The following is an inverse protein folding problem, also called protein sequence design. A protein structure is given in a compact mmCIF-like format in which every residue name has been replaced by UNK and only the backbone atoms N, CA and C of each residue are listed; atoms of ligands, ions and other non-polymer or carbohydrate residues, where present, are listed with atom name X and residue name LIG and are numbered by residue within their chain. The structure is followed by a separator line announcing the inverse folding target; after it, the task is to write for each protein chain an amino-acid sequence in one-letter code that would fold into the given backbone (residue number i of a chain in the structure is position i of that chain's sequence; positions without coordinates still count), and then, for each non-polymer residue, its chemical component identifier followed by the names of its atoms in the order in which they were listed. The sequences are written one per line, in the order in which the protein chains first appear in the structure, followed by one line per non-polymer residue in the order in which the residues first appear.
data_IF_166708325913
#
_entry.id   IF_166708325913
#
_cell.length_a   1.000
_cell.length_b   1.000
_cell.length_c   1.000
_cell.angle_alpha   90.00
_cell.angle_beta   90.00
_cell.angle_gamma   90.00
#
_symmetry.space_group_name_H-M   'P 1'
#
loop_
_entity.id
_entity.type
_entity.pdbx_description
1 polymer ?
#
# COMPACT_ATOMS: atom_id res chain seq x y z
N UNK A 1 -48.59 36.96 -53.45
CA UNK A 1 -48.49 36.21 -52.24
C UNK A 1 -47.15 35.50 -51.90
N UNK A 2 -46.53 36.26 -50.86
CA UNK A 2 -44.92 35.78 -50.68
C UNK A 2 -45.28 35.16 -48.89
N UNK A 3 -44.54 33.87 -48.83
CA UNK A 3 -44.92 32.97 -48.00
C UNK A 3 -43.31 33.58 -47.17
N UNK A 4 -43.29 33.74 -46.20
CA UNK A 4 -42.55 33.73 -45.04
C UNK A 4 -42.06 32.15 -43.85
N UNK A 5 -41.18 31.46 -44.11
CA UNK A 5 -40.90 30.49 -43.34
C UNK A 5 -40.01 31.22 -42.30
N UNK A 6 -40.92 30.91 -41.25
CA UNK A 6 -40.14 30.76 -40.22
C UNK A 6 -39.41 29.67 -39.29
N UNK A 7 -38.07 29.76 -39.10
CA UNK A 7 -36.92 29.15 -38.87
C UNK A 7 -36.99 28.88 -37.36
N UNK A 8 -37.81 27.70 -36.68
CA UNK A 8 -37.13 27.37 -35.18
C UNK A 8 -36.19 26.76 -34.84
N UNK A 9 -35.06 27.59 -34.45
CA UNK A 9 -33.77 27.01 -34.35
C UNK A 9 -34.27 26.12 -32.81
N UNK A 10 -33.55 25.36 -33.06
CA UNK A 10 -33.44 24.38 -31.05
C UNK A 10 -32.79 24.75 -31.01
N UNK A 11 -32.13 25.35 -29.71
CA UNK A 11 -30.95 25.32 -28.79
C UNK A 11 -30.66 24.31 -27.89
N UNK A 12 -30.24 22.98 -28.69
CA UNK A 12 -29.81 21.77 -27.83
C UNK A 12 -28.78 22.89 -26.69
N UNK A 13 -29.08 22.98 -25.59
CA UNK A 13 -27.83 22.91 -24.31
C UNK A 13 -27.35 21.69 -24.00
N UNK A 14 -26.66 21.39 -24.35
CA UNK A 14 -25.30 19.92 -24.20
C UNK A 14 -24.80 20.39 -22.60
N UNK A 15 -25.63 19.51 -21.85
CA UNK A 15 -25.28 19.72 -20.58
C UNK A 15 -24.03 18.80 -20.51
N UNK A 16 -22.96 19.42 -20.44
CA UNK A 16 -21.81 18.86 -19.89
C UNK A 16 -21.60 18.13 -18.99
N UNK A 17 -21.39 16.79 -18.66
CA UNK A 17 -21.43 15.96 -17.12
C UNK A 17 -20.33 16.22 -16.63
N UNK A 18 -20.49 17.25 -15.80
CA UNK A 18 -19.61 18.12 -14.73
C UNK A 18 -18.81 16.57 -14.45
N UNK A 19 -17.69 16.30 -14.63
CA UNK A 19 -16.97 15.23 -13.44
C UNK A 19 -17.39 15.92 -11.96
N UNK A 20 -16.91 14.76 -11.22
CA UNK A 20 -16.98 14.84 -9.76
C UNK A 20 -15.35 16.35 -9.36
N UNK A 21 -16.21 16.91 -8.77
CA UNK A 21 -15.25 18.10 -7.91
C UNK A 21 -13.95 17.38 -7.00
N UNK A 22 -12.87 17.70 -7.35
CA UNK A 22 -11.62 16.87 -6.70
C UNK A 22 -11.82 17.55 -5.12
N UNK A 23 -11.76 17.41 -4.66
CA UNK A 23 -11.17 17.58 -2.83
C UNK A 23 -10.35 17.37 -2.44
N UNK A 24 -9.05 18.20 -1.83
CA UNK A 24 -8.29 18.43 -1.11
C UNK A 24 -8.21 18.75 0.28
N UNK A 25 -7.69 18.21 1.27
CA UNK A 25 -7.46 19.05 2.81
C UNK A 25 -6.68 19.28 3.03
N UNK A 26 -6.65 20.37 3.87
CA UNK A 26 -5.87 21.48 4.84
C UNK A 26 -6.28 20.58 6.43
N UNK A 27 -5.12 19.85 6.95
CA UNK A 27 -5.41 19.33 8.35
C UNK A 27 -4.15 20.91 9.82
N UNK A 28 -4.81 20.97 10.19
CA UNK A 28 -4.18 21.78 11.60
C UNK A 28 -4.56 20.99 12.68
N UNK A 29 -3.71 20.24 13.97
CA UNK A 29 -3.96 20.17 15.22
C UNK A 29 -3.10 21.22 16.13
N UNK A 30 -3.83 21.08 17.32
CA UNK A 30 -3.62 22.38 18.30
C UNK A 30 -2.43 21.41 18.83
N UNK A 31 -1.65 21.05 18.19
CA UNK A 31 -0.12 21.10 18.33
C UNK A 31 0.76 20.78 16.98
N UNK A 32 1.32 21.53 16.58
CA UNK A 32 2.11 21.69 15.76
C UNK A 32 2.94 20.41 15.50
N UNK A 33 3.95 19.98 16.82
CA UNK A 33 4.38 18.51 16.55
C UNK A 33 3.20 17.21 16.14
N UNK A 34 2.05 17.24 16.89
CA UNK A 34 0.87 16.24 16.62
C UNK A 34 1.32 14.97 17.75
N UNK A 35 1.48 15.75 19.13
CA UNK A 35 2.23 14.57 19.74
C UNK A 35 1.56 15.00 20.95
N UNK A 36 0.62 14.25 21.76
CA UNK A 36 0.05 14.16 22.87
C UNK A 36 0.47 13.01 23.81
N UNK A 37 0.38 13.62 25.14
CA UNK A 37 0.17 12.89 26.40
C UNK A 37 -1.31 11.81 26.37
N UNK A 38 -1.35 10.76 26.83
CA UNK A 38 -2.56 9.71 27.11
C UNK A 38 -3.62 10.46 27.74
N UNK A 39 -4.84 10.05 27.47
CA UNK A 39 -5.83 11.46 28.31
C UNK A 39 -5.70 12.35 27.40
N UNK A 40 -4.80 13.75 26.61
CA UNK A 40 -5.16 15.00 26.29
C UNK A 40 -6.28 15.09 25.15
N UNK A 41 -7.00 15.64 25.05
CA UNK A 41 -7.81 16.07 23.47
C UNK A 41 -6.94 16.88 22.68
N UNK A 42 -7.35 15.66 21.32
CA UNK A 42 -6.45 16.75 20.14
C UNK A 42 -7.43 17.26 19.39
N UNK A 43 -6.96 18.23 18.53
CA UNK A 43 -8.31 19.01 17.74
C UNK A 43 -7.82 18.87 16.74
N UNK A 44 -8.41 18.56 15.53
CA UNK A 44 -8.26 18.35 14.43
C UNK A 44 -9.33 19.39 13.44
N UNK A 45 -8.49 20.59 13.18
CA UNK A 45 -9.22 21.83 12.20
C UNK A 45 -9.17 21.11 10.70
N UNK A 46 -10.37 20.63 9.85
CA UNK A 46 -10.32 20.48 8.36
C UNK A 46 -10.90 21.24 7.48
N UNK A 47 -9.74 21.98 6.33
CA UNK A 47 -10.56 22.68 5.87
C UNK A 47 -10.64 21.45 4.27
N UNK A 48 -11.67 21.75 3.87
CA UNK A 48 -12.09 20.94 2.39
C UNK A 48 -11.79 22.34 1.47
N UNK A 49 -10.70 21.73 0.49
CA UNK A 49 -10.67 22.92 -0.32
C UNK A 49 -10.85 22.23 -1.75
N UNK A 50 -11.25 22.68 -3.10
CA UNK A 50 -11.18 22.77 -4.06
C UNK A 50 -10.08 22.20 -4.84
N UNK A 51 -9.36 20.80 -5.28
CA UNK A 51 -8.00 21.29 -5.53
C UNK A 51 -7.30 21.52 -6.34
N UNK A 52 -8.45 22.29 -7.70
CA UNK A 52 -7.73 23.10 -8.96
C UNK A 52 -7.40 24.36 -8.46
N UNK A 53 -8.39 24.63 -7.41
CA UNK A 53 -8.56 26.56 -7.39
C UNK A 53 -8.36 26.79 -5.92
N UNK A 54 -7.67 25.29 -4.93
CA UNK A 54 -7.49 25.73 -3.80
C UNK A 54 -8.49 26.56 -3.08
N UNK A 55 -9.81 26.87 -3.32
CA UNK A 55 -10.62 27.61 -2.64
C UNK A 55 -11.58 26.56 -1.27
N UNK A 56 -11.98 27.25 -0.49
CA UNK A 56 -12.56 26.76 0.38
C UNK A 56 -14.30 25.85 0.08
N UNK A 57 -14.41 24.65 0.33
CA UNK A 57 -15.90 23.99 -0.58
C UNK A 57 -17.11 24.95 0.37
N UNK A 58 -18.00 24.96 -0.48
CA UNK A 58 -19.46 25.92 0.20
C UNK A 58 -20.01 24.83 -0.04
N UNK A 59 -20.16 23.53 -0.41
CA UNK A 59 -21.27 22.50 -0.82
C UNK A 59 -20.87 21.41 -0.78
N UNK A 60 -21.15 20.29 -0.70
CA UNK A 60 -21.26 18.70 -0.58
C UNK A 60 -21.25 18.04 1.18
N UNK A 61 -21.20 16.70 0.55
CA UNK A 61 -21.58 15.90 2.64
C UNK A 61 -19.97 14.86 2.47
N UNK A 62 -19.22 15.18 3.56
CA UNK A 62 -18.04 14.72 4.00
C UNK A 62 -18.70 13.43 5.31
N UNK A 63 -18.04 11.95 5.51
CA UNK A 63 -17.96 11.29 6.28
C UNK A 63 -16.60 11.61 7.00
N UNK A 64 -16.27 11.73 8.58
CA UNK A 64 -15.20 12.05 9.13
C UNK A 64 -14.86 10.89 9.76
N UNK A 65 -14.05 10.05 10.02
CA UNK A 65 -14.34 9.28 11.31
C UNK A 65 -12.50 9.41 11.96
N UNK A 66 -12.82 9.00 12.91
CA UNK A 66 -11.36 9.39 14.01
C UNK A 66 -11.44 7.48 14.71
N UNK A 67 -10.74 6.84 14.42
CA UNK A 67 -10.13 5.71 14.93
C UNK A 67 -8.61 5.34 15.60
N UNK A 68 -8.65 4.76 16.57
CA UNK A 68 -7.06 4.13 17.11
C UNK A 68 -6.37 3.16 16.02
N UNK A 69 -6.01 3.77 14.92
CA UNK A 69 -4.90 3.19 13.95
C UNK A 69 -5.93 2.06 13.34
N UNK A 70 -7.17 1.86 12.99
CA UNK A 70 -8.08 0.78 12.31
C UNK A 70 -8.68 0.09 13.33
N UNK A 71 -8.16 -0.47 14.62
CA UNK A 71 -8.97 -1.08 15.34
C UNK A 71 -10.48 -0.82 15.91
N UNK A 72 -10.09 0.43 16.31
CA UNK A 72 -11.32 0.53 17.23
C UNK A 72 -11.98 2.41 16.45
N UNK A 73 -12.86 2.18 16.06
CA UNK A 73 -13.61 3.82 16.08
C UNK A 73 -14.23 4.38 17.37
N UNK A 74 -13.19 5.51 17.23
CA UNK A 74 -13.44 6.53 18.48
C UNK A 74 -14.16 7.50 18.27
N UNK A 75 -14.64 8.40 17.19
CA UNK A 75 -16.03 9.38 16.62
C UNK A 75 -16.11 9.02 15.57
N UNK A 76 -17.55 9.38 14.60
CA UNK A 76 -17.81 9.68 13.55
C UNK A 76 -18.53 10.80 13.44
N UNK A 77 -18.53 11.70 12.36
CA UNK A 77 -19.14 12.76 12.21
C UNK A 77 -19.87 12.60 10.46
N UNK A 78 -20.93 13.15 10.20
CA UNK A 78 -21.13 13.41 8.75
C UNK A 78 -21.16 15.12 9.02
N UNK A 79 -20.31 15.52 7.79
CA UNK A 79 -20.31 16.99 7.19
C UNK A 79 -20.54 17.31 6.61
N UNK A 80 -21.34 18.23 6.59
CA UNK A 80 -22.15 19.54 5.70
C UNK A 80 -21.63 20.41 5.27
N UNK A 81 -20.98 20.62 4.33
CA UNK A 81 -19.71 21.57 3.54
C UNK A 81 -20.23 23.12 3.35
N UNK A 82 -21.69 23.35 3.52
CA UNK A 82 -22.17 24.32 3.57
C UNK A 82 -22.49 25.22 4.30
N UNK A 83 -22.40 24.00 5.54
CA UNK A 83 -22.98 24.65 7.19
C UNK A 83 -21.80 24.73 8.16
N UNK A 84 -20.43 23.86 7.74
CA UNK A 84 -19.52 24.07 8.52
C UNK A 84 -17.68 23.89 7.33
N UNK A 85 -17.36 24.44 6.93
CA UNK A 85 -15.96 24.45 6.72
C UNK A 85 -14.86 25.60 6.81
N UNK A 86 -13.71 25.54 7.87
CA UNK A 86 -13.75 24.28 8.10
C UNK A 86 -14.60 23.59 9.33
N UNK A 87 -14.20 22.35 9.26
CA UNK A 87 -14.93 21.88 10.63
C UNK A 87 -13.71 21.08 11.61
N UNK A 88 -14.77 20.61 12.83
CA UNK A 88 -13.40 20.40 14.03
C UNK A 88 -13.85 19.44 14.60
N UNK A 89 -12.80 18.34 14.90
CA UNK A 89 -13.05 17.02 15.55
C UNK A 89 -12.25 17.12 16.83
N UNK A 90 -12.63 16.48 17.76
CA UNK A 90 -11.98 16.51 19.02
C UNK A 90 -12.21 15.00 19.56
N UNK A 91 -10.74 14.19 19.63
CA UNK A 91 -11.32 13.29 20.33
C UNK A 91 -10.02 12.95 21.68
N UNK A 92 -10.13 11.72 22.33
CA UNK A 92 -8.90 11.56 23.28
C UNK A 92 -8.19 9.83 22.87
N UNK A 93 -7.22 9.56 23.25
CA UNK A 93 -6.63 8.27 23.37
C UNK A 93 -5.89 8.02 25.15
N UNK A 94 -6.57 7.14 25.73
CA UNK A 94 -5.96 6.74 27.13
C UNK A 94 -4.96 5.67 27.56
N UNK A 95 -4.39 5.51 26.27
CA UNK A 95 -3.03 4.16 25.67
C UNK A 95 -2.03 4.87 24.70
N UNK A 96 -0.94 4.86 24.95
CA UNK A 96 0.01 4.57 23.52
C UNK A 96 -0.46 4.53 22.52
N UNK A 97 -0.12 4.88 21.33
CA UNK A 97 -0.69 4.99 20.16
C UNK A 97 -0.55 6.01 18.98
N UNK A 98 -1.81 5.70 18.40
CA UNK A 98 -1.92 6.38 17.24
C UNK A 98 -3.12 7.10 17.33
N UNK A 99 -3.82 7.71 17.02
CA UNK A 99 -5.24 8.76 16.53
C UNK A 99 -5.45 9.06 15.40
N UNK A 100 -6.20 8.25 14.43
CA UNK A 100 -6.30 8.31 12.67
C UNK A 100 -7.33 8.88 12.10
N UNK A 101 -7.51 10.01 11.74
CA UNK A 101 -8.52 10.83 10.95
C UNK A 101 -8.88 10.19 9.46
N UNK A 102 -10.06 9.89 9.28
CA UNK A 102 -10.13 9.55 7.85
C UNK A 102 -11.64 10.09 7.20
N UNK A 103 -11.15 11.05 5.90
CA UNK A 103 -12.16 11.59 5.51
C UNK A 103 -12.35 11.23 3.89
N UNK A 104 -14.18 10.78 3.40
CA UNK A 104 -14.49 10.08 2.80
C UNK A 104 -15.27 10.92 1.99
N UNK A 105 -16.03 11.18 0.86
CA UNK A 105 -17.08 11.82 0.46
C UNK A 105 -18.16 11.05 0.56
N UNK A 106 -19.41 11.33 0.83
CA UNK A 106 -20.70 10.60 0.94
C UNK A 106 -21.54 11.26 -0.19
N UNK A 107 -21.37 11.61 -1.34
CA UNK A 107 -21.64 12.66 -2.30
C UNK A 107 -21.07 11.42 -3.59
N UNK A 108 -21.58 11.49 -4.84
CA UNK A 108 -20.73 11.47 -6.28
C UNK A 108 -20.00 12.65 -7.00
N UNK A 109 -20.57 14.00 -6.62
CA UNK A 109 -20.25 15.06 -6.78
C UNK A 109 -18.54 15.21 -6.32
N UNK A 110 -18.15 15.17 -5.39
CA UNK A 110 -16.63 14.97 -4.74
C UNK A 110 -16.19 13.69 -4.81
N UNK A 111 -15.19 14.06 -5.33
CA UNK A 111 -13.93 12.82 -5.22
C UNK A 111 -12.47 13.24 -4.49
N UNK A 112 -12.50 12.52 -3.05
CA UNK A 112 -11.42 12.52 -2.33
C UNK A 112 -10.35 12.56 -2.98
N UNK A 113 -8.99 13.73 -3.16
CA UNK A 113 -7.79 13.24 -3.78
C UNK A 113 -7.33 12.83 -2.45
N UNK A 114 -6.94 11.56 -2.55
CA UNK A 114 -6.32 10.39 -1.72
C UNK A 114 -4.99 9.77 -1.51
N UNK A 115 -4.02 9.94 -0.67
CA UNK A 115 -2.89 9.39 0.13
C UNK A 115 -2.39 8.35 -0.83
N UNK A 116 -3.85 7.44 -1.45
CA UNK A 116 -3.28 6.07 -2.11
C UNK A 116 -4.47 6.07 -3.00
N UNK A 117 -4.54 6.47 -3.95
CA UNK A 117 -5.48 6.38 -5.23
C UNK A 117 -7.24 6.41 -5.10
N UNK A 118 -7.57 6.10 -6.75
CA UNK A 118 -8.99 6.47 -6.20
C UNK A 118 -9.93 6.21 -5.33
N UNK A 119 -10.88 6.69 -4.88
CA UNK A 119 -11.81 5.77 -3.71
C UNK A 119 -11.34 5.91 -2.36
N UNK A 120 -9.74 5.78 -2.33
CA UNK A 120 -9.41 6.11 -1.06
C UNK A 120 -9.64 7.22 -0.05
N UNK A 121 -9.90 6.74 1.59
CA UNK A 121 -10.17 7.89 2.41
C UNK A 121 -8.58 8.79 2.39
N UNK A 122 -9.13 10.35 2.41
CA UNK A 122 -7.88 10.55 2.71
C UNK A 122 -7.56 10.71 4.65
N UNK A 123 -6.16 10.63 5.15
CA UNK A 123 -5.78 10.09 6.07
C UNK A 123 -4.95 11.16 6.65
N UNK A 124 -5.17 11.14 7.86
CA UNK A 124 -4.22 11.78 8.48
C UNK A 124 -4.05 11.45 10.42
N UNK A 125 -3.03 11.65 10.96
CA UNK A 125 -3.06 11.47 12.36
C UNK A 125 -1.91 12.05 13.25
N UNK A 126 -2.33 11.55 14.46
CA UNK A 126 -1.63 12.11 15.51
C UNK A 126 -1.22 10.91 16.58
N UNK A 127 0.43 11.05 17.09
CA UNK A 127 0.59 10.10 18.02
C UNK A 127 0.22 10.57 19.62
N UNK A 128 0.35 9.94 20.20
CA UNK A 128 0.17 9.62 21.92
C UNK A 128 1.27 8.60 22.67
N UNK A 129 1.94 9.78 23.20
CA UNK A 129 3.58 9.10 23.48
C UNK A 129 3.59 7.83 22.80
N UNK A 130 3.99 7.67 21.93
CA UNK A 130 4.67 6.88 20.60
C UNK A 130 5.97 6.01 21.73
N UNK A 131 6.36 6.49 22.08
CA UNK A 131 7.89 6.11 22.97
C UNK A 131 7.41 5.18 24.24
N UNK A 132 5.94 5.39 24.38
CA UNK A 132 5.86 4.04 25.53
C UNK A 132 5.01 2.81 24.38
N UNK A 133 4.49 2.89 23.94
CA UNK A 133 4.42 1.13 22.57
C UNK A 133 5.20 0.21 22.89
N UNK A 134 4.40 -0.34 23.78
CA UNK A 134 5.24 -1.50 23.79
C UNK A 134 4.96 -2.72 23.19
N UNK A 135 5.92 -3.78 22.54
CA UNK A 135 5.29 -5.31 21.29
C UNK A 135 3.74 -5.54 22.30
N UNK A 136 2.85 -6.29 21.37
CA UNK A 136 1.94 -6.81 22.00
C UNK A 136 2.47 -8.22 22.18
N UNK A 137 3.43 -8.64 21.83
CA UNK A 137 3.72 -10.28 22.49
C UNK A 137 5.37 -9.93 22.88
N UNK A 138 6.01 -10.94 23.54
CA UNK A 138 7.30 -10.75 24.38
C UNK A 138 7.81 -11.76 23.23
N UNK A 139 9.32 -11.27 22.92
CA UNK A 139 9.99 -12.08 22.02
C UNK A 139 10.52 -13.39 22.77
N UNK A 140 9.81 -14.51 21.99
CA UNK A 140 10.54 -15.90 22.53
C UNK A 140 11.63 -16.01 23.00
N UNK A 141 12.15 -17.07 23.89
CA UNK A 141 13.61 -16.82 24.64
C UNK A 141 14.03 -17.40 23.75
N UNK A 142 14.25 -18.14 22.95
CA UNK A 142 14.89 -19.05 21.83
C UNK A 142 14.86 -18.11 20.79
N UNK A 143 14.70 -17.46 20.47
CA UNK A 143 14.65 -16.55 19.35
C UNK A 143 15.77 -16.55 18.39
N UNK A 144 16.55 -16.22 19.05
CA UNK A 144 17.94 -15.86 18.22
C UNK A 144 18.45 -17.27 18.10
N UNK A 145 18.54 -18.48 19.09
CA UNK A 145 18.89 -19.93 18.95
C UNK A 145 18.40 -20.73 18.34
N UNK A 146 16.73 -20.38 17.19
CA UNK A 146 16.45 -20.92 16.71
C UNK A 146 17.00 -20.41 15.15
N UNK A 147 16.77 -18.78 14.97
CA UNK A 147 17.37 -18.40 13.46
C UNK A 147 18.74 -19.00 13.29
N UNK A 148 19.89 -19.00 14.81
CA UNK A 148 21.20 -19.39 14.41
C UNK A 148 21.13 -20.82 14.01
N UNK A 149 20.42 -21.61 14.53
CA UNK A 149 20.22 -22.93 13.80
C UNK A 149 19.39 -23.61 12.53
N UNK A 150 18.56 -22.09 12.21
CA UNK A 150 18.34 -22.66 11.03
C UNK A 150 18.75 -22.47 10.15
N UNK A 151 19.89 -21.08 10.21
CA UNK A 151 20.78 -20.53 9.03
C UNK A 151 22.15 -21.54 9.26
N UNK A 152 22.60 -22.26 10.02
CA UNK A 152 23.46 -23.05 9.76
C UNK A 152 23.45 -24.21 9.86
N UNK A 153 21.94 -25.15 9.86
CA UNK A 153 21.40 -26.25 9.02
C UNK A 153 21.40 -25.68 7.29
N UNK A 154 20.56 -24.24 7.07
CA UNK A 154 21.13 -24.49 5.89
C UNK A 154 22.24 -23.96 4.95
N UNK A 155 23.16 -23.31 5.31
CA UNK A 155 24.54 -23.37 5.40
C UNK A 155 25.26 -24.86 5.04
N UNK A 156 25.01 -25.88 6.13
CA UNK A 156 25.43 -26.90 5.86
C UNK A 156 24.78 -27.94 4.83
N UNK A 157 23.68 -28.00 4.81
CA UNK A 157 23.04 -28.92 3.84
C UNK A 157 22.79 -28.72 2.72
N UNK A 158 22.70 -27.03 2.17
CA UNK A 158 21.80 -26.77 1.29
C UNK A 158 22.73 -25.62 0.58
N UNK A 159 23.36 -26.31 -0.85
CA UNK A 159 24.45 -25.57 -1.52
C UNK A 159 23.99 -24.60 -1.89
N UNK A 160 24.51 -23.50 -2.40
CA UNK A 160 23.62 -21.91 -3.23
C UNK A 160 23.25 -22.33 -4.85
N UNK A 161 23.67 -23.57 -5.30
CA UNK A 161 23.29 -23.97 -6.46
C UNK A 161 22.62 -22.44 -7.40
N UNK A 162 23.12 -21.59 -7.66
CA UNK A 162 22.77 -20.60 -8.63
C UNK A 162 22.28 -20.65 -9.86
N UNK A 163 21.36 -20.50 -10.38
CA UNK A 163 20.79 -20.62 -11.43
C UNK A 163 20.13 -19.25 -12.77
N UNK A 164 21.01 -19.04 -13.90
CA UNK A 164 20.40 -17.91 -14.41
C UNK A 164 19.93 -18.17 -15.67
N UNK A 165 18.98 -17.61 -15.89
CA UNK A 165 18.59 -17.58 -17.18
C UNK A 165 18.58 -16.23 -17.82
N UNK A 166 18.74 -15.50 -18.72
CA UNK A 166 18.54 -14.17 -19.06
C UNK A 166 17.42 -14.26 -20.21
N UNK A 167 17.13 -13.38 -20.04
CA UNK A 167 15.60 -12.51 -20.15
C UNK A 167 15.99 -11.33 -21.24
N UNK A 168 16.01 -11.99 -22.76
CA UNK A 168 16.23 -10.99 -23.56
C UNK A 168 15.70 -9.74 -24.43
N UNK A 169 14.51 -10.17 -24.17
CA UNK A 169 13.16 -8.89 -23.93
C UNK A 169 13.29 -8.24 -22.81
N UNK A 170 13.84 -8.23 -22.16
CA UNK A 170 13.77 -7.26 -21.06
C UNK A 170 15.15 -6.74 -20.95
N UNK A 171 16.75 -7.22 -21.39
CA UNK A 171 18.01 -6.96 -21.82
C UNK A 171 17.91 -5.35 -22.73
N UNK A 172 18.93 -4.49 -22.70
CA UNK A 172 18.99 -3.50 -22.88
C UNK A 172 20.53 -3.08 -23.46
N UNK A 173 20.85 -1.92 -23.88
CA UNK A 173 22.44 -1.85 -24.62
C UNK A 173 23.09 -1.45 -22.54
N UNK A 174 22.44 -1.19 -21.74
CA UNK A 174 23.16 -0.73 -20.55
C UNK A 174 22.77 -1.47 -19.85
N UNK A 175 22.27 -3.09 -19.87
CA UNK A 175 22.24 -3.76 -18.92
C UNK A 175 21.84 -5.42 -19.41
N UNK A 176 22.04 -6.14 -18.71
CA UNK A 176 20.96 -7.85 -19.21
C UNK A 176 20.67 -8.10 -17.78
N UNK A 177 19.43 -8.76 -18.30
CA UNK A 177 18.48 -9.05 -17.66
C UNK A 177 17.95 -10.31 -17.26
N UNK A 178 17.93 -11.27 -15.73
CA UNK A 178 18.02 -12.74 -15.79
C UNK A 178 16.75 -13.16 -14.90
N UNK A 179 15.85 -13.37 -15.11
CA UNK A 179 15.98 -14.49 -13.82
C UNK A 179 16.86 -15.29 -13.23
N UNK A 180 16.76 -15.15 -12.15
CA UNK A 180 17.55 -15.96 -10.85
C UNK A 180 16.69 -16.75 -10.19
N UNK A 181 17.38 -18.02 -9.41
CA UNK A 181 17.29 -18.71 -8.75
C UNK A 181 18.13 -19.59 -7.78
N UNK A 182 18.21 -20.05 -6.89
CA UNK A 182 18.78 -20.17 -5.70
C UNK A 182 18.46 -22.16 -5.16
N UNK A 183 18.75 -22.72 -4.61
CA UNK A 183 18.62 -23.99 -3.76
C UNK A 183 18.04 -23.20 -2.83
N UNK A 184 17.05 -24.11 -1.64
CA UNK A 184 16.73 -23.40 -0.46
C UNK A 184 16.20 -24.94 0.69
N UNK A 185 15.93 -24.58 1.75
CA UNK A 185 15.42 -25.90 2.61
C UNK A 185 14.45 -26.76 2.27
N UNK A 186 14.37 -28.27 2.16
CA UNK A 186 13.28 -28.91 1.67
C UNK A 186 13.11 -29.10 0.42
N UNK A 187 14.40 -28.74 -0.24
CA UNK A 187 14.46 -29.39 -1.61
C UNK A 187 13.92 -28.06 -2.65
N UNK A 188 13.47 -26.82 -1.92
CA UNK A 188 13.02 -25.88 -2.95
C UNK A 188 13.90 -25.22 -3.33
N UNK A 189 13.24 -24.33 -4.14
CA UNK A 189 14.19 -23.08 -4.81
C UNK A 189 13.21 -22.03 -4.61
N UNK A 190 13.79 -20.92 -4.22
CA UNK A 190 13.59 -19.19 -4.19
C UNK A 190 14.01 -18.67 -5.55
N UNK A 191 13.05 -17.48 -6.20
CA UNK A 191 13.68 -17.39 -7.20
C UNK A 191 13.13 -16.04 -7.31
N UNK A 192 14.08 -15.12 -8.42
CA UNK A 192 14.15 -13.57 -8.11
C UNK A 192 14.20 -12.82 -9.75
N UNK A 193 14.35 -11.96 -9.86
CA UNK A 193 15.10 -10.95 -10.84
C UNK A 193 16.46 -10.38 -10.55
N UNK A 194 17.69 -10.84 -11.39
CA UNK A 194 18.72 -10.04 -11.50
C UNK A 194 19.01 -8.82 -12.84
N UNK A 195 19.18 -7.86 -12.19
CA UNK A 195 19.64 -6.72 -13.04
C UNK A 195 21.03 -6.32 -13.07
N UNK A 196 21.75 -6.75 -14.29
CA UNK A 196 23.45 -6.26 -13.92
C UNK A 196 23.83 -4.94 -15.29
N UNK A 197 24.49 -4.46 -14.93
CA UNK A 197 24.83 -3.14 -15.56
C UNK A 197 26.09 -4.05 -16.27
N UNK A 198 25.97 -3.43 -17.91
CA UNK A 198 26.97 -3.76 -18.78
C UNK A 198 28.20 -2.86 -18.50
N UNK A 199 29.73 -3.28 -18.31
CA UNK A 199 30.42 -2.47 -18.48
C UNK A 199 31.38 -2.72 -17.55
N UNK A 200 32.51 -2.31 -17.35
CA UNK A 200 33.11 -2.36 -16.65
C UNK A 200 33.45 -2.05 -14.96
N UNK A 201 33.20 -3.48 -14.04
CA UNK A 201 32.71 -2.98 -12.28
C UNK A 201 34.05 -2.60 -11.79
N UNK A 202 34.11 -2.63 -10.58
CA UNK A 202 33.19 -2.70 -9.56
C UNK A 202 31.45 -2.33 -9.48
N UNK A 203 30.24 -3.10 -9.31
CA UNK A 203 29.22 -1.92 -9.39
C UNK A 203 28.95 -2.41 -8.02
N UNK A 204 28.28 -1.24 -7.43
CA UNK A 204 27.02 -1.36 -5.99
C UNK A 204 26.16 -2.33 -6.28
N UNK A 205 26.04 -3.06 -5.13
CA UNK A 205 24.34 -4.40 -5.06
C UNK A 205 23.34 -4.20 -4.53
N UNK A 206 22.33 -3.49 -4.65
CA UNK A 206 21.20 -3.54 -4.15
C UNK A 206 20.08 -4.89 -3.94
N UNK A 207 19.89 -5.29 -3.16
CA UNK A 207 19.24 -6.76 -2.71
C UNK A 207 17.64 -6.25 -1.86
N UNK A 208 16.38 -6.65 -2.79
CA UNK A 208 14.88 -6.67 -2.29
C UNK A 208 14.52 -7.41 -2.25
N UNK A 209 13.74 -7.54 -1.18
CA UNK A 209 12.49 -8.78 -0.84
C UNK A 209 10.82 -8.22 -1.21
N UNK A 210 10.01 -8.56 -1.32
CA UNK A 210 8.98 -8.18 -1.64
C UNK A 210 7.83 -8.39 -0.18
N UNK A 211 6.84 -7.81 0.45
CA UNK A 211 5.82 -8.75 0.79
C UNK A 211 5.48 -9.59 0.82
N UNK A 212 4.54 -10.00 1.36
CA UNK A 212 3.59 -11.54 1.29
C UNK A 212 3.04 -11.26 -0.10
N UNK A 213 2.77 -11.97 -0.50
CA UNK A 213 2.57 -12.07 -2.26
C UNK A 213 3.16 -12.38 -3.49
N UNK A 214 2.36 -12.65 -4.65
CA UNK A 214 3.39 -12.86 -5.74
C UNK A 214 4.25 -11.45 -6.18
N UNK A 215 5.53 -12.13 -6.40
CA UNK A 215 6.60 -10.69 -6.19
C UNK A 215 6.44 -10.13 -7.54
N UNK A 216 7.22 -8.54 -7.60
CA UNK A 216 6.85 -8.11 -8.97
C UNK A 216 7.35 -8.86 -9.78
N UNK A 217 6.70 -8.51 -11.36
CA UNK A 217 6.75 -9.11 -12.18
C UNK A 217 8.52 -8.65 -13.19
N UNK A 218 9.06 -7.77 -12.21
CA UNK A 218 10.94 -7.49 -12.49
C UNK A 218 11.15 -6.57 -11.60
N UNK A 219 12.55 -6.28 -11.78
CA UNK A 219 13.20 -5.40 -10.31
C UNK A 219 13.72 -4.10 -11.70
N UNK A 220 13.49 -2.80 -11.06
CA UNK A 220 14.00 -1.64 -11.95
C UNK A 220 15.73 -1.61 -12.28
N UNK A 221 16.19 -0.66 -12.02
CA UNK A 221 18.01 -0.66 -12.13
C UNK A 221 18.08 0.69 -13.34
N UNK A 222 18.86 1.50 -12.78
CA UNK A 222 19.48 2.71 -13.59
C UNK A 222 21.00 2.44 -14.80
N UNK A 223 21.29 1.25 -14.55
CA UNK A 223 22.08 0.73 -15.23
C UNK A 223 23.40 0.97 -14.20
N UNK A 224 23.34 1.24 -13.07
CA UNK A 224 24.82 1.94 -12.39
C UNK A 224 24.91 0.79 -10.98
N UNK A 225 23.76 0.16 -10.43
CA UNK A 225 23.69 -1.27 -9.39
C UNK A 225 23.44 -2.31 -10.23
N UNK A 226 23.96 -3.02 -9.52
CA UNK A 226 23.32 -4.48 -9.57
C UNK A 226 22.08 -4.34 -8.56
N UNK A 227 20.98 -5.07 -9.21
CA UNK A 227 19.40 -4.92 -8.92
C UNK A 227 19.12 -6.19 -8.72
N UNK A 228 18.99 -6.96 -7.53
CA UNK A 228 18.32 -8.46 -7.08
C UNK A 228 17.11 -7.89 -6.62
N UNK A 229 16.03 -8.84 -6.87
CA UNK A 229 14.68 -8.87 -6.01
C UNK A 229 14.06 -10.55 -6.10
N UNK A 230 14.52 -10.87 -4.94
CA UNK A 230 14.09 -11.98 -4.52
C UNK A 230 12.45 -12.07 -4.10
N UNK A 231 12.32 -13.34 -4.30
CA UNK A 231 10.56 -13.67 -4.12
C UNK A 231 11.04 -14.11 -2.76
N UNK A 232 9.66 -14.65 -1.66
CA UNK A 232 9.69 -15.49 -0.58
C UNK A 232 9.18 -16.92 -0.63
N UNK A 233 8.69 -16.85 -1.80
CA UNK A 233 7.94 -18.00 -1.88
C UNK A 233 8.73 -18.86 -3.33
N UNK A 234 8.57 -20.44 -3.47
CA UNK A 234 8.90 -21.37 -4.06
C UNK A 234 8.17 -21.36 -5.40
N UNK A 235 8.15 -20.17 -5.93
CA UNK A 235 7.86 -20.68 -7.41
C UNK A 235 8.53 -19.69 -8.35
N UNK A 236 8.49 -19.86 -9.78
CA UNK A 236 9.34 -19.53 -10.87
C UNK A 236 8.46 -18.11 -10.57
N UNK A 237 8.77 -16.50 -10.91
CA UNK A 237 8.77 -15.31 -11.20
C UNK A 237 8.00 -15.32 -12.33
N UNK A 238 6.53 -14.68 -12.78
CA UNK A 238 5.61 -14.39 -13.19
C UNK A 238 5.99 -13.42 -14.32
N UNK A 239 5.82 -13.58 -15.34
CA UNK A 239 6.63 -12.61 -16.92
C UNK A 239 5.28 -11.46 -17.10
N UNK A 240 4.31 -11.76 -16.65
CA UNK A 240 2.82 -10.98 -17.69
C UNK A 240 2.22 -10.91 -16.24
N UNK A 241 1.25 -9.63 -15.74
CA UNK A 241 0.27 -10.21 -14.87
C UNK A 241 -0.52 -11.31 -15.15
N UNK A 242 -1.12 -11.82 -16.60
CA UNK A 242 -1.88 -12.66 -16.54
C UNK A 242 -1.10 -13.88 -15.84
N UNK A 243 0.18 -14.43 -15.89
CA UNK A 243 0.56 -15.40 -15.36
C UNK A 243 0.57 -15.64 -13.75
N UNK A 244 0.89 -13.94 -13.35
CA UNK A 244 0.94 -13.77 -11.91
C UNK A 244 -0.33 -13.98 -11.14
N UNK A 245 -1.74 -14.08 -12.01
CA UNK A 245 -3.04 -14.10 -12.05
C UNK A 245 -2.79 -15.84 -11.52
N UNK A 246 -2.97 -16.27 -12.72
CA UNK A 246 -2.72 -18.11 -12.96
C UNK A 246 -1.72 -18.53 -11.54
N UNK A 247 -0.38 -17.88 -11.27
CA UNK A 247 0.64 -18.31 -10.32
C UNK A 247 -0.58 -18.04 -9.31
N UNK A 248 -1.28 -17.25 -8.60
CA UNK A 248 -1.97 -16.98 -7.30
C UNK A 248 -2.70 -18.35 -7.23
N UNK A 249 -3.89 -18.37 -8.33
CA UNK A 249 -4.91 -19.23 -8.58
C UNK A 249 -4.46 -20.33 -7.59
N UNK A 250 -3.45 -21.00 -8.75
CA UNK A 250 -2.27 -22.35 -8.50
C UNK A 250 -2.08 -22.42 -6.93
N UNK A 251 -1.51 -21.46 -6.76
CA UNK A 251 -0.79 -21.41 -4.97
C UNK A 251 -1.92 -21.46 -3.81
N UNK A 252 -3.22 -20.38 -4.21
CA UNK A 252 -4.11 -20.67 -3.54
C UNK A 252 -4.71 -22.21 -3.62
N UNK A 253 -4.97 -22.89 -4.79
CA UNK A 253 -5.27 -24.17 -4.85
C UNK A 253 -4.72 -25.45 -3.59
N UNK A 254 -3.06 -25.11 -4.07
CA UNK A 254 -2.13 -26.13 -3.40
C UNK A 254 -2.62 -25.97 -2.00
N UNK A 255 -2.41 -24.86 -1.35
CA UNK A 255 -2.84 -24.23 0.20
C UNK A 255 -3.81 -24.04 0.68
N UNK A 256 -5.03 -24.83 0.19
CA UNK A 256 -6.10 -24.99 0.49
C UNK A 256 -6.67 -24.44 1.93
N UNK A 257 -6.60 -23.03 2.04
CA UNK A 257 -6.76 -22.77 3.70
C UNK A 257 -7.70 -23.61 5.04
N UNK A 258 -7.03 -23.81 5.87
CA UNK A 258 -7.69 -24.19 7.02
C UNK A 258 -8.48 -23.16 7.35
N UNK A 259 -9.79 -23.09 7.69
CA UNK A 259 -10.45 -22.04 8.51
C UNK A 259 -10.15 -20.57 8.56
N UNK A 260 -10.52 -19.97 7.61
CA UNK A 260 -10.27 -18.54 7.71
C UNK A 260 -8.85 -17.69 7.53
N UNK A 261 -8.15 -18.74 6.87
CA UNK A 261 -7.00 -17.93 6.43
C UNK A 261 -6.85 -17.80 4.59
N UNK A 262 -7.09 -16.41 4.67
CA UNK A 262 -7.75 -15.94 3.29
C UNK A 262 -6.28 -16.39 2.06
N UNK A 263 -5.39 -16.28 2.26
CA UNK A 263 -4.18 -16.83 1.45
C UNK A 263 -3.12 -17.82 1.87
N UNK A 264 -2.55 -18.38 0.57
CA UNK A 264 -1.66 -19.54 0.82
C UNK A 264 -0.05 -19.39 1.56
N UNK A 265 0.21 -17.48 1.87
CA UNK A 265 0.98 -17.34 2.46
C UNK A 265 1.10 -17.29 3.89
N UNK A 266 -0.02 -17.57 4.18
CA UNK A 266 -0.46 -17.72 5.89
C UNK A 266 -1.03 -19.52 5.99
N UNK A 267 -1.09 -19.76 4.91
CA UNK A 267 -0.97 -21.42 5.48
C UNK A 267 0.14 -21.87 6.35
N UNK A 268 -0.67 -22.54 7.10
CA UNK A 268 0.16 -23.70 8.42
C UNK A 268 0.86 -22.23 9.92
N UNK A 269 1.21 -21.10 9.68
CA UNK A 269 1.19 -20.09 10.49
C UNK A 269 0.80 -20.41 11.81
N UNK A 270 -0.15 -21.13 12.14
CA UNK A 270 -0.72 -21.35 13.48
C UNK A 270 -0.53 -23.30 13.82
N UNK A 271 -0.09 -24.16 13.50
CA UNK A 271 0.54 -25.28 13.07
C UNK A 271 1.65 -25.57 13.33
N UNK A 272 2.72 -24.92 12.71
CA UNK A 272 4.04 -25.21 13.25
C UNK A 272 4.72 -23.82 13.24
N UNK A 273 5.94 -24.17 13.84
CA UNK A 273 7.06 -22.69 14.11
C UNK A 273 7.76 -22.84 12.39
N UNK A 274 7.99 -23.78 12.12
CA UNK A 274 8.61 -23.81 10.75
C UNK A 274 7.64 -23.82 9.56
N UNK A 275 6.42 -23.30 9.80
CA UNK A 275 5.51 -23.57 8.39
C UNK A 275 5.37 -21.82 7.57
#
# INVERSE_FOLDING_TARGET
MTMRMLWLGALCCLAAAAGAEKVSFTVETDRTNALYRCGEVATFTVTARDAATGAALRAGTLGATLDNFGSRKVAERTIDLAQENPFVLKATQAVPGFLRLQVKSRTKDLEVEANKGQGAPFVWGVAYEPERITPGAARPADFDAFWADAVKTLDATVPVDARLEEIPAKSNAQRTYYRVSFASAGGRRVWGWLSMPKGKGPFPVEVSVPGAGIGATGTGGDGRRISLTMNVHSYPQPETPEAREAAYKAQDAQFAAPRGVARYCQAGIHESREA
#
